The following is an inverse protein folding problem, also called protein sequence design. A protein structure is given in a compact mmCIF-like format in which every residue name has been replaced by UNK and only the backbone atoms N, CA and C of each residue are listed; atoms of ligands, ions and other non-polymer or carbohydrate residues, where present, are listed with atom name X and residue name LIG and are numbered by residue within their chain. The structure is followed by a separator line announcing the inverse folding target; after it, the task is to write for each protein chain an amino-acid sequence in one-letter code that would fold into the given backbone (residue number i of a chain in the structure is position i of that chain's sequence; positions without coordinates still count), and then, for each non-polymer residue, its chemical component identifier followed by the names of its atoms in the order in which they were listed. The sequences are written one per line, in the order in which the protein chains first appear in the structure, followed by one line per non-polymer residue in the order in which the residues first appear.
data_IF_104129064531
#
_entry.id   IF_104129064531
#
_cell.length_a   1.000
_cell.length_b   1.000
_cell.length_c   1.000
_cell.angle_alpha   90.00
_cell.angle_beta   90.00
_cell.angle_gamma   90.00
#
_symmetry.space_group_name_H-M   'P 1'
#
loop_
_entity.id
_entity.type
_entity.pdbx_description
1 polymer ?
#
# COMPACT_ATOMS: atom_id res chain seq x y z
N UNK A 1 77.66 53.91 -59.84
CA UNK A 1 76.71 54.66 -59.02
C UNK A 1 75.31 53.87 -58.82
N UNK A 2 75.08 53.26 -57.83
CA UNK A 2 74.18 51.75 -58.27
C UNK A 2 72.70 52.53 -57.35
N UNK A 3 71.75 51.93 -58.64
CA UNK A 3 70.50 52.65 -58.01
C UNK A 3 69.55 52.12 -56.94
N UNK A 4 70.46 51.03 -56.34
CA UNK A 4 70.14 50.11 -55.67
C UNK A 4 69.63 50.96 -54.00
N UNK A 5 70.95 51.89 -53.78
CA UNK A 5 70.96 52.69 -52.84
C UNK A 5 69.92 54.30 -52.35
N UNK A 6 69.15 54.79 -53.73
CA UNK A 6 68.40 55.51 -53.44
C UNK A 6 66.81 55.07 -53.17
N UNK A 7 66.38 53.88 -53.37
CA UNK A 7 65.35 53.00 -53.01
C UNK A 7 65.22 52.58 -51.35
N UNK A 8 66.54 52.61 -50.76
CA UNK A 8 66.42 52.46 -49.47
C UNK A 8 65.99 53.19 -48.40
N UNK A 9 65.95 54.33 -48.55
CA UNK A 9 65.08 55.53 -48.01
C UNK A 9 64.02 56.44 -48.49
N UNK A 10 62.84 55.67 -48.65
CA UNK A 10 61.36 56.47 -48.99
C UNK A 10 60.94 56.21 -47.90
N UNK A 11 60.51 57.57 -47.13
CA UNK A 11 59.88 57.38 -45.64
C UNK A 11 57.95 56.96 -46.07
N UNK A 12 57.66 56.91 -47.34
CA UNK A 12 56.52 56.19 -47.75
C UNK A 12 56.09 55.00 -47.40
N UNK A 13 57.08 54.16 -47.42
CA UNK A 13 57.15 52.70 -46.91
C UNK A 13 56.88 52.49 -45.41
N UNK A 14 57.63 53.32 -44.82
CA UNK A 14 57.45 53.49 -43.40
C UNK A 14 56.13 53.85 -42.65
N UNK A 15 55.22 54.92 -43.85
CA UNK A 15 54.11 55.55 -43.19
C UNK A 15 52.87 54.59 -43.91
N UNK A 16 53.16 54.20 -44.76
CA UNK A 16 52.36 52.78 -45.08
C UNK A 16 51.75 51.60 -43.95
N UNK A 17 53.49 51.14 -43.32
CA UNK A 17 53.34 49.74 -42.39
C UNK A 17 52.55 50.61 -41.43
N UNK A 18 53.35 52.22 -40.90
CA UNK A 18 52.60 52.73 -39.84
C UNK A 18 51.05 52.52 -39.59
N UNK A 19 50.77 53.16 -40.80
CA UNK A 19 48.94 53.26 -40.39
C UNK A 19 48.48 51.86 -40.84
N UNK A 20 49.15 50.62 -41.66
CA UNK A 20 48.49 49.06 -41.80
C UNK A 20 48.89 48.39 -39.99
N UNK A 21 49.84 49.12 -39.55
CA UNK A 21 50.32 48.74 -38.33
C UNK A 21 48.94 48.93 -36.66
N UNK A 22 48.52 50.41 -37.31
CA UNK A 22 47.63 51.28 -36.41
C UNK A 22 46.02 50.45 -36.71
N UNK A 23 45.76 50.39 -37.74
CA UNK A 23 44.80 49.72 -38.21
C UNK A 23 44.25 48.62 -37.40
N UNK A 24 45.46 47.78 -37.74
CA UNK A 24 45.42 45.80 -37.24
C UNK A 24 45.59 45.95 -35.50
N UNK A 25 46.02 46.80 -35.08
CA UNK A 25 45.95 47.26 -33.51
C UNK A 25 44.28 47.88 -33.08
N UNK A 26 43.86 48.34 -33.64
CA UNK A 26 42.31 48.42 -33.77
C UNK A 26 41.57 47.56 -33.75
N UNK A 27 41.65 46.67 -35.05
CA UNK A 27 41.46 45.91 -35.15
C UNK A 27 41.15 44.50 -34.16
N UNK A 28 42.72 43.98 -33.56
CA UNK A 28 43.03 43.14 -32.33
C UNK A 28 41.94 43.83 -31.11
N UNK A 29 41.69 44.88 -30.65
CA UNK A 29 41.30 45.28 -29.48
C UNK A 29 39.97 45.28 -29.61
N UNK A 30 39.59 45.54 -30.69
CA UNK A 30 37.24 45.17 -31.44
C UNK A 30 37.59 43.46 -31.37
N UNK A 31 38.09 42.85 -31.66
CA UNK A 31 38.18 41.50 -31.41
C UNK A 31 38.48 41.49 -30.32
N UNK A 32 39.33 41.66 -29.25
CA UNK A 32 39.08 41.13 -28.21
C UNK A 32 38.25 41.38 -26.90
N UNK A 33 37.79 43.14 -27.39
CA UNK A 33 36.31 43.49 -26.95
C UNK A 33 35.44 42.85 -26.97
N UNK A 34 35.27 41.81 -28.62
CA UNK A 34 33.65 41.50 -29.10
C UNK A 34 33.90 39.59 -28.37
N UNK A 35 35.27 39.04 -28.18
CA UNK A 35 35.30 37.73 -27.71
C UNK A 35 35.03 38.19 -26.35
N UNK A 36 35.47 39.08 -25.41
CA UNK A 36 35.11 39.33 -24.15
C UNK A 36 33.47 39.33 -23.85
N UNK A 37 32.92 40.33 -24.91
CA UNK A 37 31.74 40.20 -24.52
C UNK A 37 30.52 39.05 -25.32
N UNK A 38 30.89 37.92 -26.19
CA UNK A 38 30.91 36.79 -26.34
C UNK A 38 30.94 35.59 -24.85
N UNK A 39 32.11 35.82 -24.08
CA UNK A 39 32.51 34.82 -23.12
C UNK A 39 31.24 35.77 -21.97
N UNK A 40 31.06 36.73 -21.62
CA UNK A 40 30.00 37.44 -20.84
C UNK A 40 28.74 36.69 -21.67
N UNK A 41 28.48 36.35 -22.64
CA UNK A 41 27.05 35.87 -23.28
C UNK A 41 26.57 34.88 -22.98
N UNK A 42 27.70 34.02 -23.17
CA UNK A 42 27.94 32.64 -22.55
C UNK A 42 28.01 32.42 -21.28
N UNK A 43 28.18 33.28 -20.48
CA UNK A 43 28.16 33.12 -18.73
C UNK A 43 26.57 33.45 -18.37
N UNK A 44 26.10 34.00 -18.87
CA UNK A 44 25.03 34.56 -18.88
C UNK A 44 23.75 33.87 -19.13
N UNK A 45 23.92 33.17 -20.40
CA UNK A 45 23.24 31.78 -20.91
C UNK A 45 22.95 30.93 -19.89
N UNK A 46 24.67 30.44 -19.34
CA UNK A 46 24.83 29.54 -18.64
C UNK A 46 24.32 29.22 -17.31
N UNK A 47 24.09 30.75 -16.75
CA UNK A 47 23.60 31.19 -15.48
C UNK A 47 22.14 31.09 -15.86
N UNK A 48 21.42 31.64 -16.68
CA UNK A 48 19.50 31.34 -17.11
C UNK A 48 19.38 30.07 -17.16
N UNK A 49 20.32 29.66 -18.01
CA UNK A 49 20.07 28.07 -18.06
C UNK A 49 19.85 27.17 -16.78
N UNK A 50 20.39 27.52 -16.23
CA UNK A 50 20.74 26.56 -14.95
C UNK A 50 19.76 27.61 -13.49
N UNK A 51 19.13 28.60 -13.49
CA UNK A 51 17.84 29.20 -13.18
C UNK A 51 16.57 28.44 -13.16
N UNK A 52 16.57 28.77 -14.64
CA UNK A 52 15.65 27.68 -15.46
C UNK A 52 15.20 26.15 -15.28
N UNK A 53 16.39 25.76 -15.16
CA UNK A 53 16.58 24.24 -14.57
C UNK A 53 16.04 24.20 -13.12
N UNK A 54 16.45 24.77 -12.11
CA UNK A 54 15.97 24.95 -10.74
C UNK A 54 14.75 25.39 -10.76
N UNK A 55 14.14 26.09 -11.49
CA UNK A 55 12.44 26.49 -11.44
C UNK A 55 12.07 25.57 -11.97
N UNK A 56 12.02 24.82 -12.97
CA UNK A 56 11.86 23.31 -13.36
C UNK A 56 11.62 22.59 -12.11
N UNK A 57 12.86 21.83 -11.20
CA UNK A 57 12.81 21.26 -10.21
C UNK A 57 11.85 21.50 -9.65
N UNK A 58 11.67 22.89 -9.07
CA UNK A 58 11.10 23.20 -8.20
C UNK A 58 9.46 23.20 -8.37
N UNK A 59 9.29 23.78 -9.51
CA UNK A 59 7.99 23.39 -10.14
C UNK A 59 7.49 21.84 -9.84
N UNK A 60 8.28 20.91 -10.53
CA UNK A 60 7.71 19.51 -10.65
C UNK A 60 7.66 19.04 -8.80
N UNK A 61 8.35 19.70 -7.93
CA UNK A 61 8.25 19.33 -6.63
C UNK A 61 6.56 20.26 -5.94
N UNK A 62 6.66 20.94 -6.63
CA UNK A 62 5.12 22.14 -6.02
C UNK A 62 4.00 21.31 -6.65
N UNK A 63 3.90 20.36 -7.88
CA UNK A 63 3.15 19.72 -8.75
C UNK A 63 3.11 18.68 -7.62
N UNK A 64 3.96 17.70 -7.69
CA UNK A 64 3.87 16.28 -6.82
C UNK A 64 2.92 16.99 -5.28
N UNK A 65 3.46 17.85 -4.58
CA UNK A 65 2.37 18.47 -4.01
C UNK A 65 0.86 18.58 -4.03
N UNK A 66 0.81 18.80 -5.41
CA UNK A 66 -0.49 19.59 -5.72
C UNK A 66 -1.19 18.03 -7.00
N UNK A 67 -0.71 16.61 -6.54
CA UNK A 67 -1.08 15.71 -7.15
C UNK A 67 -2.73 15.44 -6.82
N UNK A 68 -3.40 15.02 -7.83
CA UNK A 68 -5.01 14.45 -8.11
C UNK A 68 -5.68 13.88 -6.95
N UNK A 69 -4.71 13.47 -6.42
CA UNK A 69 -4.93 12.25 -4.47
C UNK A 69 -5.03 13.45 -3.60
N UNK A 70 -4.03 14.36 -3.70
CA UNK A 70 -4.42 15.40 -2.76
C UNK A 70 -5.60 16.04 -3.51
N UNK A 71 -6.20 16.71 -3.98
CA UNK A 71 -7.59 17.41 -4.33
C UNK A 71 -8.90 16.49 -4.28
N UNK A 72 -8.75 15.29 -4.36
CA UNK A 72 -10.22 14.29 -3.70
C UNK A 72 -10.53 14.94 -2.32
N UNK A 73 -11.55 15.03 -2.76
CA UNK A 73 -12.25 15.34 -0.79
C UNK A 73 -12.49 14.29 0.18
N UNK A 74 -12.38 14.16 1.43
CA UNK A 74 -11.96 12.68 2.17
C UNK A 74 -12.78 11.93 2.36
N UNK A 75 -14.55 12.43 1.88
CA UNK A 75 -15.29 11.49 1.44
C UNK A 75 -15.84 10.98 0.04
N UNK A 76 -15.15 11.62 -0.50
CA UNK A 76 -14.62 10.50 -1.93
C UNK A 76 -13.62 9.45 -1.84
N UNK A 77 -12.66 9.73 -0.85
CA UNK A 77 -11.87 9.07 -1.02
C UNK A 77 -12.20 7.76 0.02
N UNK A 78 -13.01 8.12 0.93
CA UNK A 78 -13.71 7.38 1.82
C UNK A 78 -14.59 6.42 0.73
N UNK A 79 -14.97 6.89 0.36
CA UNK A 79 -16.40 6.25 -0.80
C UNK A 79 -15.49 5.15 -1.41
N UNK A 80 -14.15 5.47 -2.33
CA UNK A 80 -13.18 4.71 -3.01
C UNK A 80 -12.94 3.26 -1.97
N UNK A 81 -12.24 4.02 -0.90
CA UNK A 81 -12.14 2.84 -0.07
C UNK A 81 -13.23 1.57 0.52
N UNK A 82 -14.56 2.60 0.74
CA UNK A 82 -15.69 1.49 0.70
C UNK A 82 -15.76 0.54 0.12
N UNK A 83 -15.25 0.67 -1.22
CA UNK A 83 -16.10 0.28 -2.79
C UNK A 83 -14.38 -1.23 -2.50
N UNK A 84 -13.55 -0.51 -2.05
CA UNK A 84 -11.80 -1.65 -2.45
C UNK A 84 -12.00 -2.26 -1.49
N UNK A 85 -12.56 -1.94 -0.37
CA UNK A 85 -12.91 -3.19 1.09
C UNK A 85 -13.92 -3.76 1.22
N UNK A 86 -14.41 -4.79 0.13
CA UNK A 86 -15.29 -5.41 0.48
C UNK A 86 -15.17 -6.59 1.79
N UNK A 87 -13.99 -7.03 1.86
CA UNK A 87 -13.87 -7.73 3.15
C UNK A 87 -12.19 -7.98 3.92
N UNK A 88 -12.27 -7.86 5.00
CA UNK A 88 -10.95 -8.05 5.61
C UNK A 88 -10.68 -9.65 5.98
N UNK A 89 -9.51 -10.55 5.54
CA UNK A 89 -9.62 -11.92 5.85
C UNK A 89 -8.36 -12.07 6.77
N UNK A 90 -8.87 -12.39 7.83
CA UNK A 90 -7.75 -12.91 8.92
C UNK A 90 -7.61 -14.35 9.25
N UNK A 91 -6.77 -14.90 8.23
CA UNK A 91 -6.67 -16.32 8.15
C UNK A 91 -5.59 -17.01 9.13
N UNK A 92 -5.42 -17.70 10.11
CA UNK A 92 -4.81 -18.60 11.01
C UNK A 92 -3.62 -19.06 10.35
N UNK A 93 -2.49 -18.91 10.77
CA UNK A 93 -1.41 -19.42 9.72
C UNK A 93 0.19 -19.83 10.94
N UNK A 94 0.57 -21.04 10.76
CA UNK A 94 0.50 -22.01 9.64
C UNK A 94 -1.15 -22.72 10.07
N UNK A 95 -1.69 -22.82 9.16
CA UNK A 95 -2.83 -23.95 9.28
C UNK A 95 -2.54 -25.31 9.52
N UNK A 96 -2.88 -25.81 10.63
CA UNK A 96 -2.94 -26.98 11.30
C UNK A 96 -4.10 -28.10 11.33
N UNK A 97 -4.27 -28.98 10.45
CA UNK A 97 -5.30 -29.63 10.50
C UNK A 97 -4.73 -31.05 11.25
N UNK A 98 -4.92 -31.28 12.72
CA UNK A 98 -4.64 -32.52 13.09
C UNK A 98 -5.20 -33.46 12.41
N UNK A 99 -4.42 -34.16 12.41
CA UNK A 99 -4.64 -35.78 11.96
C UNK A 99 -4.48 -36.42 13.75
N UNK A 100 -5.20 -37.14 14.56
CA UNK A 100 -5.00 -37.78 15.67
C UNK A 100 -4.49 -39.18 15.03
N UNK A 101 -3.63 -39.11 15.26
CA UNK A 101 -2.38 -40.88 15.95
C UNK A 101 -3.23 -41.53 16.38
N UNK A 102 -4.59 -41.58 17.16
CA UNK A 102 -4.99 -42.08 18.10
C UNK A 102 -6.10 -43.39 16.65
N UNK A 103 -6.07 -44.47 18.03
CA UNK A 103 -6.96 -46.01 17.30
C UNK A 103 -7.95 -45.83 16.69
N UNK A 104 -9.16 -44.48 16.69
CA UNK A 104 -9.70 -44.36 15.73
C UNK A 104 -9.50 -43.87 14.60
N UNK A 105 -8.80 -43.93 13.96
CA UNK A 105 -7.73 -43.84 12.23
C UNK A 105 -8.92 -43.65 11.44
N UNK A 106 -10.41 -44.29 11.23
CA UNK A 106 -11.31 -44.54 10.26
C UNK A 106 -11.94 -43.58 9.76
N UNK A 107 -12.10 -42.71 10.70
CA UNK A 107 -13.18 -41.42 10.63
C UNK A 107 -13.13 -40.07 9.73
N UNK A 108 -11.66 -39.74 9.85
CA UNK A 108 -11.53 -38.36 9.61
C UNK A 108 -10.45 -38.31 8.68
N UNK A 109 -9.95 -38.44 7.20
CA UNK A 109 -8.63 -37.64 6.70
C UNK A 109 -8.69 -36.21 6.58
N UNK A 110 -7.88 -36.00 6.82
CA UNK A 110 -7.24 -34.56 7.03
C UNK A 110 -7.97 -33.75 5.35
N UNK A 111 -8.12 -34.82 4.15
CA UNK A 111 -8.72 -34.78 2.57
C UNK A 111 -10.26 -33.97 3.05
N UNK A 112 -10.85 -34.56 3.97
CA UNK A 112 -12.40 -34.65 4.31
C UNK A 112 -12.55 -32.67 4.55
N UNK A 113 -11.88 -31.89 4.92
CA UNK A 113 -11.71 -30.70 5.51
C UNK A 113 -11.60 -29.65 4.39
N UNK A 114 -12.74 -28.63 4.69
CA UNK A 114 -12.43 -27.55 3.54
C UNK A 114 -11.24 -26.58 3.84
N UNK A 115 -10.33 -26.96 2.47
CA UNK A 115 -9.07 -26.30 2.54
C UNK A 115 -9.27 -24.73 3.07
N UNK A 116 -8.13 -23.72 3.57
CA UNK A 116 -8.51 -22.58 4.18
C UNK A 116 -8.41 -21.53 2.58
N UNK A 117 -8.58 -20.20 2.30
CA UNK A 117 -8.80 -19.73 1.39
C UNK A 117 -7.18 -19.53 1.11
N UNK A 118 -7.23 -19.77 -0.54
CA UNK A 118 -5.78 -19.73 -1.12
C UNK A 118 -5.23 -18.63 -0.98
N UNK A 119 -4.52 -18.09 -0.60
CA UNK A 119 -3.51 -17.16 -0.40
C UNK A 119 -2.81 -16.92 -1.59
N UNK A 120 -3.57 -16.72 -3.11
CA UNK A 120 -2.35 -16.19 -4.51
C UNK A 120 -1.68 -15.00 -4.70
N UNK A 121 -2.26 -14.25 -4.03
CA UNK A 121 -1.68 -12.55 -3.85
C UNK A 121 -1.33 -12.35 -3.11
N UNK A 122 -0.47 -11.37 -2.73
CA UNK A 122 -0.18 -10.63 -1.19
C UNK A 122 -0.79 -10.17 -0.08
N UNK A 123 -0.45 -10.99 0.99
CA UNK A 123 -0.97 -10.81 1.94
C UNK A 123 -1.99 -9.13 2.28
N UNK A 124 -1.30 -8.38 1.55
CA UNK A 124 -2.09 -6.76 1.98
C UNK A 124 -3.44 -6.93 1.26
N UNK A 125 -3.71 -7.41 0.24
CA UNK A 125 -4.26 -7.83 -0.45
C UNK A 125 -6.11 -8.43 -0.41
N UNK A 126 -5.65 -8.78 1.07
CA UNK A 126 -6.74 -9.67 2.07
C UNK A 126 -6.76 -8.82 3.09
N UNK A 127 -6.14 -8.10 3.42
CA UNK A 127 -6.89 -7.06 4.32
C UNK A 127 -6.60 -5.62 3.98
N UNK A 128 -7.59 -5.32 3.12
CA UNK A 128 -7.35 -4.25 2.38
C UNK A 128 -7.61 -2.47 3.38
N UNK A 129 -8.45 -2.92 4.75
CA UNK A 129 -8.43 -1.79 5.41
C UNK A 129 -7.33 -1.66 5.76
N UNK A 130 -6.43 -2.51 6.45
CA UNK A 130 -4.84 -1.89 7.04
C UNK A 130 -3.83 -1.62 5.53
N UNK A 131 -3.84 -2.58 4.63
CA UNK A 131 -3.59 -1.45 3.20
C UNK A 131 -3.28 0.02 3.09
N UNK A 132 -4.51 0.18 2.86
CA UNK A 132 -5.28 1.45 3.22
C UNK A 132 -4.75 2.27 4.14
N UNK A 133 -4.79 2.15 5.38
CA UNK A 133 -4.27 2.67 6.38
C UNK A 133 -2.23 2.65 6.68
N UNK A 134 -1.93 1.92 5.71
CA UNK A 134 -0.25 1.82 5.78
C UNK A 134 -0.35 2.94 4.41
N UNK A 135 -0.75 3.21 3.81
CA UNK A 135 -0.06 4.04 2.71
C UNK A 135 0.87 5.25 2.81
N UNK A 136 -0.22 6.28 3.46
CA UNK A 136 0.41 7.43 4.00
C UNK A 136 -0.13 7.92 4.73
N UNK A 137 0.02 8.93 5.48
CA UNK A 137 -0.73 10.06 6.62
C UNK A 137 -2.09 10.26 6.20
N UNK A 138 -2.24 10.90 4.83
CA UNK A 138 -3.86 11.08 5.05
C UNK A 138 -4.38 10.13 4.62
N UNK A 139 -4.34 9.08 4.24
CA UNK A 139 -5.03 7.91 3.94
C UNK A 139 -5.46 7.18 5.47
N UNK A 140 -4.29 7.06 6.10
CA UNK A 140 -4.06 6.46 7.45
C UNK A 140 -5.62 7.14 8.31
N UNK A 141 -5.35 8.39 8.11
CA UNK A 141 -6.43 9.34 8.68
C UNK A 141 -7.75 9.17 8.39
N UNK A 142 -8.21 9.22 7.38
CA UNK A 142 -9.23 8.85 6.58
C UNK A 142 -9.87 7.53 7.02
N UNK A 143 -9.02 6.18 6.78
CA UNK A 143 -9.61 5.22 7.59
C UNK A 143 -9.72 4.83 8.47
N UNK A 144 -9.09 5.81 9.58
CA UNK A 144 -9.68 5.84 11.32
C UNK A 144 -10.45 6.45 11.23
N UNK A 145 -10.87 7.56 10.46
CA UNK A 145 -11.95 8.09 10.48
C UNK A 145 -13.28 7.66 10.07
N UNK A 146 -13.37 6.40 9.43
CA UNK A 146 -14.29 5.49 8.23
C UNK A 146 -14.48 4.04 9.54
N UNK A 147 -15.07 3.91 10.37
CA UNK A 147 -14.84 2.52 11.16
C UNK A 147 -15.44 1.37 9.75
N UNK A 148 -16.38 1.80 9.27
CA UNK A 148 -16.90 0.88 8.07
C UNK A 148 -16.02 -0.17 7.72
N UNK A 149 -14.69 0.56 7.60
CA UNK A 149 -13.53 -0.35 6.49
C UNK A 149 -12.89 -1.57 7.60
N UNK A 150 -13.54 -1.27 8.27
CA UNK A 150 -12.55 -2.32 9.57
C UNK A 150 -13.83 -3.48 10.17
N UNK A 151 -15.03 -3.00 9.44
CA UNK A 151 -16.59 -3.65 10.01
C UNK A 151 -16.62 -4.69 9.33
N UNK A 152 -16.11 -5.34 7.64
CA UNK A 152 -16.24 -6.90 7.46
C UNK A 152 -15.12 -7.82 7.35
N UNK A 153 -15.36 -8.82 8.14
CA UNK A 153 -14.54 -9.68 8.54
C UNK A 153 -14.54 -10.75 7.91
N UNK A 154 -13.60 -11.96 7.66
CA UNK A 154 -13.71 -12.87 7.22
C UNK A 154 -12.95 -13.53 8.15
N UNK A 155 -13.11 -14.69 8.97
CA UNK A 155 -12.15 -15.19 9.98
C UNK A 155 -11.79 -16.87 9.35
N UNK A 156 -10.98 -17.35 9.35
CA UNK A 156 -10.64 -18.61 9.47
C UNK A 156 -9.97 -19.08 10.10
N UNK A 157 -9.91 -20.09 11.11
CA UNK A 157 -9.39 -20.90 12.76
C UNK A 157 -9.39 -22.55 12.23
N UNK A 158 -8.45 -22.47 13.06
CA UNK A 158 -8.79 -24.04 13.32
C UNK A 158 -8.76 -24.34 14.44
N UNK A 159 -9.01 -25.57 15.12
CA UNK A 159 -9.41 -26.10 16.21
C UNK A 159 -8.54 -26.95 17.23
N UNK A 160 -6.92 -26.57 16.39
CA UNK A 160 -5.75 -26.93 16.87
C UNK A 160 -5.34 -26.32 17.92
N UNK A 161 -4.79 -27.80 19.24
CA UNK A 161 -4.06 -26.49 20.35
C UNK A 161 -2.84 -26.34 20.35
N UNK A 162 -2.38 -26.91 19.50
CA UNK A 162 -1.07 -26.27 19.10
C UNK A 162 -0.76 -24.40 18.97
N UNK A 163 -1.82 -24.08 18.41
CA UNK A 163 -2.26 -22.25 17.86
C UNK A 163 -2.46 -21.50 19.01
N UNK A 164 -0.95 -20.87 19.15
CA UNK A 164 -1.03 -19.66 19.62
C UNK A 164 -1.70 -18.54 19.51
N UNK A 165 -2.51 -18.21 20.08
CA UNK A 165 -3.94 -16.86 20.26
C UNK A 165 -3.60 -16.01 19.48
N UNK A 166 -2.23 -15.12 20.45
CA UNK A 166 -1.91 -14.24 20.32
C UNK A 166 -1.74 -13.89 18.80
N UNK A 167 -1.33 -14.02 18.22
CA UNK A 167 -0.99 -13.54 16.86
C UNK A 167 -1.96 -13.59 15.96
N UNK A 168 -2.76 -14.08 16.37
CA UNK A 168 -4.30 -14.11 15.32
C UNK A 168 -5.49 -13.17 16.47
N UNK A 169 -5.35 -12.82 17.04
CA UNK A 169 -6.29 -12.32 18.56
C UNK A 169 -5.81 -10.75 18.66
N UNK A 170 -4.86 -10.12 18.55
CA UNK A 170 -4.29 -9.52 18.31
C UNK A 170 -4.91 -8.53 17.07
N UNK A 171 -4.40 -8.52 15.89
CA UNK A 171 -4.80 -8.07 14.71
C UNK A 171 -6.71 -8.33 14.69
N UNK A 172 -7.52 -9.25 15.41
CA UNK A 172 -8.83 -8.88 15.61
C UNK A 172 -9.77 -7.91 16.44
N UNK A 173 -8.73 -7.80 17.27
CA UNK A 173 -8.76 -6.96 18.27
C UNK A 173 -8.49 -5.43 17.85
N UNK A 174 -7.49 -5.48 17.13
CA UNK A 174 -7.30 -4.28 16.47
C UNK A 174 -8.72 -3.96 14.99
N UNK A 175 -9.20 -4.70 14.20
CA UNK A 175 -10.17 -4.50 13.78
C UNK A 175 -11.44 -4.10 14.57
N UNK A 176 -11.60 -5.07 15.53
CA UNK A 176 -13.03 -4.71 16.33
C UNK A 176 -12.93 -3.36 17.17
N UNK A 177 -11.69 -3.04 17.85
CA UNK A 177 -11.58 -1.39 18.37
C UNK A 177 -11.85 -0.58 17.09
N UNK A 178 -11.22 -0.78 15.69
CA UNK A 178 -10.93 0.52 14.74
C UNK A 178 -12.74 0.37 14.30
N UNK A 179 -13.32 -0.61 14.06
CA UNK A 179 -14.90 -0.43 13.67
C UNK A 179 -15.52 0.18 14.45
N UNK A 180 -15.16 0.50 16.08
CA UNK A 180 -16.38 1.34 16.44
C UNK A 180 -17.66 0.53 16.98
N UNK A 181 -18.61 1.32 16.55
CA UNK A 181 -20.46 0.95 17.14
C UNK A 181 -20.24 0.76 16.04
N UNK A 182 -19.90 0.39 14.41
CA UNK A 182 -20.66 0.35 13.73
C UNK A 182 -20.78 -1.34 12.92
N UNK A 183 -21.83 -1.06 12.42
CA UNK A 183 -22.44 -2.77 12.64
C UNK A 183 -21.72 -3.29 11.59
N UNK A 184 -21.41 -4.94 12.25
CA UNK A 184 -20.33 -6.01 11.67
C UNK A 184 -21.38 -7.01 10.83
N UNK A 185 -20.50 -7.07 9.77
CA UNK A 185 -20.55 -8.07 8.54
C UNK A 185 -19.36 -9.29 9.16
N UNK A 186 -19.86 -10.38 10.05
CA UNK A 186 -18.06 -11.32 9.92
C UNK A 186 -19.34 -12.26 9.43
N UNK A 187 -17.78 -13.07 8.58
CA UNK A 187 -17.98 -15.02 8.34
C UNK A 187 -17.00 -15.31 8.81
N UNK A 188 -17.56 -16.35 9.83
CA UNK A 188 -16.26 -17.26 10.47
C UNK A 188 -16.50 -18.60 10.06
N UNK A 189 -15.07 -19.33 9.92
CA UNK A 189 -15.21 -20.26 9.27
C UNK A 189 -14.02 -20.95 10.27
N UNK A 190 -14.57 -22.51 10.50
CA UNK A 190 -14.13 -23.15 12.15
C UNK A 190 -13.67 -24.68 11.13
N UNK A 191 -12.44 -24.49 11.28
CA UNK A 191 -12.28 -26.04 10.67
C UNK A 191 -11.80 -27.13 11.64
N UNK A 192 -11.75 -28.39 11.40
CA UNK A 192 -10.96 -29.55 12.42
C UNK A 192 -12.45 -29.87 13.34
N UNK A 193 -11.26 -30.95 13.99
CA UNK A 193 -11.83 -31.87 14.75
C UNK A 193 -12.94 -31.11 16.10
N UNK A 194 -14.09 -31.40 16.57
CA UNK A 194 -14.61 -31.19 17.90
C UNK A 194 -13.54 -30.84 19.25
N UNK A 195 -13.06 -29.98 19.84
CA UNK A 195 -11.89 -29.75 20.82
C UNK A 195 -12.78 -29.51 22.03
N UNK A 196 -13.26 -29.47 23.46
CA UNK A 196 -13.93 -28.35 24.31
C UNK A 196 -12.89 -27.52 25.00
N UNK A 197 -13.17 -26.58 24.94
CA UNK A 197 -12.88 -25.12 26.04
C UNK A 197 -11.06 -24.82 26.02
N UNK A 198 -10.73 -25.18 24.99
CA UNK A 198 -9.13 -24.30 24.99
C UNK A 198 -8.88 -23.66 23.55
N UNK A 199 -8.79 -23.89 22.70
CA UNK A 199 -8.43 -23.82 21.11
C UNK A 199 -8.77 -22.74 21.05
N UNK A 200 -7.87 -21.41 19.97
CA UNK A 200 -8.02 -20.57 19.32
C UNK A 200 -9.61 -20.46 18.54
N UNK A 201 -10.29 -21.13 18.34
CA UNK A 201 -11.82 -20.72 17.92
C UNK A 201 -12.90 -20.20 19.36
N UNK A 202 -12.35 -21.03 20.30
CA UNK A 202 -13.25 -20.78 21.61
C UNK A 202 -12.68 -19.03 21.69
N UNK A 203 -11.14 -18.77 21.69
CA UNK A 203 -10.90 -17.58 22.08
C UNK A 203 -11.77 -16.40 20.73
N UNK A 204 -11.82 -17.22 19.62
CA UNK A 204 -12.42 -16.21 18.56
C UNK A 204 -13.79 -15.50 19.04
N UNK A 205 -14.39 -17.15 18.99
CA UNK A 205 -16.17 -16.90 19.48
C UNK A 205 -16.34 -16.18 20.78
N UNK A 206 -15.68 -16.32 21.70
CA UNK A 206 -15.65 -15.74 22.91
C UNK A 206 -15.96 -13.91 22.16
N UNK A 207 -14.79 -13.26 22.10
CA UNK A 207 -14.20 -11.94 21.46
C UNK A 207 -15.36 -11.61 20.71
N UNK A 208 -16.07 -12.62 19.59
CA UNK A 208 -16.78 -12.26 19.07
C UNK A 208 -18.21 -11.59 19.78
N UNK A 209 -18.08 -12.91 20.41
CA UNK A 209 -19.50 -12.53 20.94
C UNK A 209 -20.09 -11.41 22.22
N UNK A 210 -18.98 -10.95 22.68
CA UNK A 210 -18.84 -9.57 23.36
C UNK A 210 -19.14 -8.39 22.34
N UNK A 211 -19.37 -8.35 21.11
CA UNK A 211 -19.83 -7.51 20.20
C UNK A 211 -20.74 -7.74 19.60
N UNK A 212 -21.04 -8.86 20.17
CA UNK A 212 -22.75 -9.50 19.59
C UNK A 212 -24.23 -8.66 19.24
N UNK A 213 -24.01 -7.41 20.32
CA UNK A 213 -24.81 -6.29 19.65
C UNK A 213 -24.84 -5.63 18.74
N UNK A 214 -23.53 -5.24 17.77
CA UNK A 214 -23.93 -4.49 17.02
C UNK A 214 -23.60 -6.02 15.60
N UNK A 215 -24.04 -7.26 15.43
CA UNK A 215 -23.82 -7.81 14.49
C UNK A 215 -25.00 -7.22 13.52
N UNK A 216 -24.96 -7.04 12.29
CA UNK A 216 -25.29 -6.77 11.25
C UNK A 216 -25.63 -8.44 10.39
N UNK A 217 -24.47 -9.08 10.24
CA UNK A 217 -24.31 -10.04 9.71
C UNK A 217 -23.55 -11.34 10.26
N UNK A 218 -23.96 -12.20 10.40
CA UNK A 218 -23.04 -13.46 11.26
C UNK A 218 -23.23 -14.31 10.52
N UNK A 219 -22.39 -15.18 9.94
CA UNK A 219 -21.78 -16.19 9.18
C UNK A 219 -20.89 -17.47 9.56
N UNK A 220 -21.60 -18.92 10.44
CA UNK A 220 -20.49 -19.77 11.06
C UNK A 220 -20.67 -20.58 9.96
N UNK A 221 -19.53 -21.19 9.84
CA UNK A 221 -19.46 -21.97 8.73
C UNK A 221 -18.48 -22.84 9.81
N UNK A 222 -18.29 -24.71 10.52
CA UNK A 222 -17.74 -25.27 11.25
C UNK A 222 -18.40 -26.65 11.05
N UNK A 223 -17.13 -27.44 11.33
CA UNK A 223 -17.05 -29.27 10.80
C UNK A 223 -18.47 -29.76 11.80
N UNK A 224 -18.10 -28.96 13.14
CA UNK A 224 -19.33 -29.41 13.99
C UNK A 224 -20.06 -28.13 14.77
N UNK A 225 -21.41 -28.36 14.61
CA UNK A 225 -22.56 -27.00 15.25
C UNK A 225 -22.31 -27.56 16.86
N UNK A 226 -21.71 -26.78 17.61
CA UNK A 226 -22.35 -26.55 18.84
C UNK A 226 -22.19 -25.02 19.13
N UNK A 227 -23.14 -24.68 19.29
CA UNK A 227 -23.37 -23.00 19.52
C UNK A 227 -22.46 -22.91 20.93
N UNK A 228 -21.76 -21.78 21.13
CA UNK A 228 -21.44 -21.48 22.38
C UNK A 228 -22.75 -21.36 23.02
N UNK A 229 -22.40 -21.00 24.40
CA UNK A 229 -23.26 -21.11 25.38
C UNK A 229 -24.37 -19.52 24.81
N UNK A 230 -25.66 -19.55 24.28
CA UNK A 230 -26.12 -18.91 23.58
C UNK A 230 -26.79 -17.63 24.66
N UNK A 231 -26.29 -18.04 25.91
CA UNK A 231 -26.81 -16.79 26.84
C UNK A 231 -26.52 -15.99 27.04
N UNK A 232 -25.22 -15.81 26.22
CA UNK A 232 -24.33 -14.55 26.24
C UNK A 232 -24.56 -13.80 24.90
N UNK A 233 -25.22 -14.65 23.57
CA UNK A 233 -24.92 -13.44 22.36
C UNK A 233 -26.68 -12.45 22.05
N UNK A 234 -26.32 -11.18 22.17
CA UNK A 234 -27.48 -10.48 21.90
C UNK A 234 -27.51 -9.76 20.29
N UNK A 235 -28.34 -10.01 20.24
CA UNK A 235 -29.43 -10.12 18.45
C UNK A 235 -29.83 -8.47 18.08
N UNK A 236 -29.71 -7.77 18.71
CA UNK A 236 -30.56 -6.30 18.74
C UNK A 236 -30.37 -5.98 17.19
N UNK A 237 -29.12 -5.86 16.84
CA UNK A 237 -28.37 -5.26 15.67
C UNK A 237 -28.79 -6.52 14.28
N UNK A 238 -28.74 -8.13 14.29
CA UNK A 238 -28.68 -8.71 13.40
C UNK A 238 -30.17 -9.09 12.48
N UNK A 239 -29.63 -8.75 11.24
CA UNK A 239 -30.66 -8.39 10.04
C UNK A 239 -30.26 -10.10 9.30
N UNK A 240 -28.84 -10.92 9.61
CA UNK A 240 -28.85 -12.02 8.76
C UNK A 240 -27.60 -12.77 9.80
N UNK A 241 -28.83 -14.31 10.17
CA UNK A 241 -27.75 -15.18 10.41
C UNK A 241 -27.53 -16.48 9.84
N UNK A 242 -26.42 -17.18 9.76
CA UNK A 242 -25.89 -17.84 8.62
C UNK A 242 -25.37 -19.17 9.45
N UNK A 243 -25.85 -20.26 9.82
CA UNK A 243 -25.21 -21.40 10.54
C UNK A 243 -25.32 -22.63 9.25
N UNK A 244 -23.88 -22.88 9.04
CA UNK A 244 -23.80 -24.34 8.22
C UNK A 244 -22.79 -25.19 8.77
N UNK A 245 -23.07 -26.41 9.07
CA UNK A 245 -22.10 -27.65 9.16
C UNK A 245 -21.28 -28.07 7.65
N UNK A 246 -19.95 -28.17 7.78
CA UNK A 246 -19.51 -28.74 6.95
C UNK A 246 -19.48 -30.75 7.08
N UNK A 247 -20.63 -31.10 6.49
CA UNK A 247 -20.59 -32.82 6.34
C UNK A 247 -19.77 -33.70 5.44
N UNK A 248 -18.65 -34.17 6.00
CA UNK A 248 -17.81 -34.77 5.42
C UNK A 248 -19.06 -35.66 4.71
N UNK A 249 -18.69 -35.73 3.63
CA UNK A 249 -19.78 -36.50 2.88
C UNK A 249 -18.70 -37.65 2.47
N UNK A 250 -19.05 -38.75 2.63
CA UNK A 250 -18.77 -40.30 1.97
C UNK A 250 -20.10 -40.73 1.58
N UNK A 251 -20.27 -40.46 0.41
CA UNK A 251 -21.41 -41.19 -0.48
C UNK A 251 -21.00 -42.79 -0.82
N UNK A 252 -21.36 -43.91 0.08
CA UNK A 252 -20.88 -44.89 -0.13
C UNK A 252 -22.07 -45.51 -1.07
N UNK A 253 -21.38 -45.74 -2.18
CA UNK A 253 -22.33 -46.74 -3.17
C UNK A 253 -22.53 -47.94 -2.61
N UNK A 254 -23.63 -48.72 -2.71
CA UNK A 254 -23.48 -49.77 -1.72
C UNK A 254 -23.54 -50.64 -2.95
#
# INVERSE_FOLDING_TARGET
MNFRDLYAKLPFKIWLRHSETEILLSCDRDLEDAENEVMRLQSEIIYIQEQQKRLRDYRMKVHSLSSPTREIPNEVLASIFDYACEQNLLQEFPWSVEVEDDDDEELFHAEDYPLPTNLTSPIISYLPALSISATCFRWRSVSLSYPGLWSKLKLEVTTSKYSAPGPFITPLKLFLSRSGQKPLDIELNVHGPYRTDSSLSGHVTNLLAEHSKRWKAFKLMCTYLELPETTKIDFSMLESLDLREFKPYRLTFA
#
